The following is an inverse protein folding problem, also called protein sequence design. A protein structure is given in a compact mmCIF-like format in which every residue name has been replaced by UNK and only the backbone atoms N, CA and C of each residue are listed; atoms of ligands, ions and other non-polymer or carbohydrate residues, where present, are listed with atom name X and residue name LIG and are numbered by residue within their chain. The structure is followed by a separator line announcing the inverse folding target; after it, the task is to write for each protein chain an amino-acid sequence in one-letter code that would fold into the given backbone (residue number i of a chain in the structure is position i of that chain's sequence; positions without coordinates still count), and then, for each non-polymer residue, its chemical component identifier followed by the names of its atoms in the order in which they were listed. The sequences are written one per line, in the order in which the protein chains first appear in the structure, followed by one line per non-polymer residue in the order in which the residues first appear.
data_IF_204491154488
#
_entry.id   IF_204491154488
#
_cell.length_a   1.000
_cell.length_b   1.000
_cell.length_c   1.000
_cell.angle_alpha   90.00
_cell.angle_beta   90.00
_cell.angle_gamma   90.00
#
_symmetry.space_group_name_H-M   'P 1'
#
loop_
_entity.id
_entity.type
_entity.pdbx_description
1 polymer ?
#
# COMPACT_ATOMS: atom_id res chain seq x y z
N UNK A 1 -8.48 -10.82 5.38
CA UNK A 1 -7.84 -11.24 4.60
C UNK A 1 -7.54 -10.41 3.51
N UNK A 2 -6.24 -10.42 3.23
CA UNK A 2 -5.46 -9.45 2.17
C UNK A 2 -5.00 -9.79 1.24
N UNK A 3 -5.45 -9.89 0.18
CA UNK A 3 -4.65 -10.10 -1.39
C UNK A 3 -4.29 -8.92 -2.06
N UNK A 4 -3.06 -9.14 -2.14
CA UNK A 4 -2.33 -8.25 -2.95
C UNK A 4 -2.43 -8.52 -4.39
N UNK A 5 -2.27 -8.11 -5.60
CA UNK A 5 -2.60 -8.52 -7.06
C UNK A 5 -1.99 -7.69 -7.74
N UNK A 6 -0.55 -7.60 -7.53
CA UNK A 6 0.74 -7.09 -8.74
C UNK A 6 0.11 -5.80 -9.01
N UNK A 7 -0.07 -5.32 -10.22
CA UNK A 7 -0.27 -3.95 -10.94
C UNK A 7 -1.85 -3.46 -10.67
N UNK A 8 -2.70 -4.83 -10.53
CA UNK A 8 -3.97 -4.78 -10.20
C UNK A 8 -4.45 -4.13 -9.12
N UNK A 9 -3.64 -3.35 -7.99
CA UNK A 9 -3.85 -3.17 -6.96
C UNK A 9 -4.17 -4.23 -5.91
N UNK A 10 -5.29 -4.21 -4.74
CA UNK A 10 -4.93 -4.95 -3.43
C UNK A 10 -6.54 -5.05 -3.20
N UNK A 11 -7.18 -6.30 -2.83
CA UNK A 11 -8.28 -6.05 -1.97
C UNK A 11 -8.25 -6.86 -0.43
N UNK A 12 -9.33 -5.92 0.57
CA UNK A 12 -8.87 -6.69 1.99
C UNK A 12 -10.87 -6.91 1.90
N UNK A 13 -10.62 -8.12 2.48
CA UNK A 13 -11.97 -8.80 2.93
C UNK A 13 -12.49 -9.36 4.46
N UNK A 14 -13.15 -8.86 4.73
CA UNK A 14 -13.76 -9.17 5.96
C UNK A 14 -15.31 -10.35 5.75
N UNK A 15 -16.15 -10.18 7.23
CA UNK A 15 -16.71 -10.84 7.02
C UNK A 15 -18.24 -10.36 6.37
N UNK A 16 -18.14 -9.22 6.36
CA UNK A 16 -19.74 -8.56 5.46
C UNK A 16 -19.03 -7.15 4.70
N UNK A 17 -17.70 -6.47 4.55
CA UNK A 17 -17.51 -5.82 3.50
C UNK A 17 -15.78 -6.29 2.97
N UNK A 18 -16.00 -5.60 1.85
CA UNK A 18 -14.60 -5.26 1.13
C UNK A 18 -14.10 -4.59 1.01
N UNK A 19 -12.78 -4.02 1.30
CA UNK A 19 -12.18 -2.68 0.70
C UNK A 19 -11.08 -3.06 -0.43
N UNK A 20 -11.27 -2.54 -1.86
CA UNK A 20 -10.13 -2.21 -2.49
C UNK A 20 -9.62 -0.91 -2.81
N UNK A 21 -8.26 -1.05 -3.45
CA UNK A 21 -7.49 -0.14 -3.56
C UNK A 21 -6.77 -0.56 -4.76
N UNK A 22 -6.56 0.68 -5.78
CA UNK A 22 -5.78 0.73 -7.01
C UNK A 22 -4.40 1.12 -6.81
N UNK A 23 -3.61 0.21 -8.11
CA UNK A 23 -2.44 -0.23 -7.99
C UNK A 23 -1.47 1.90 -7.95
N UNK A 24 -0.39 2.04 -7.75
CA UNK A 24 0.12 3.23 -7.65
C UNK A 24 0.95 2.83 -9.08
N UNK A 25 1.32 3.90 -10.01
CA UNK A 25 1.87 3.51 -11.10
C UNK A 25 3.05 3.64 -10.42
N UNK A 26 5.00 3.17 -10.51
CA UNK A 26 5.77 3.35 -9.94
C UNK A 26 6.25 4.67 -11.07
N UNK A 27 6.96 5.12 -10.70
CA UNK A 27 7.67 6.29 -11.64
C UNK A 27 8.94 5.64 -12.69
N UNK A 28 9.35 4.41 -11.99
CA UNK A 28 10.05 3.11 -13.11
C UNK A 28 9.69 1.77 -12.20
N UNK A 29 9.80 0.51 -12.89
CA UNK A 29 10.03 -0.45 -12.30
C UNK A 29 11.52 -1.10 -12.50
N UNK A 30 11.85 -1.58 -11.28
CA UNK A 30 13.75 -1.56 -11.01
C UNK A 30 13.76 -2.95 -10.83
N UNK A 31 12.86 -3.43 -9.23
CA UNK A 31 13.26 -4.50 -8.94
C UNK A 31 11.93 -4.92 -8.37
N UNK A 32 11.32 -6.06 -8.65
CA UNK A 32 9.91 -6.34 -8.18
C UNK A 32 9.86 -6.85 -6.49
N UNK A 33 11.38 -7.32 -6.27
CA UNK A 33 11.24 -7.73 -4.90
C UNK A 33 11.15 -7.03 -3.57
N UNK A 34 10.45 -8.03 -2.79
CA UNK A 34 10.37 -7.14 -1.41
C UNK A 34 8.77 -6.00 -1.69
N UNK A 35 8.37 -5.92 -2.64
CA UNK A 35 6.73 -5.62 -2.79
C UNK A 35 5.70 -5.65 -2.21
N UNK A 36 5.74 -7.42 -1.66
CA UNK A 36 4.83 -7.98 -1.20
C UNK A 36 5.19 -7.31 0.39
N UNK A 37 6.71 -7.47 0.91
CA UNK A 37 7.12 -7.31 2.19
C UNK A 37 7.00 -6.09 2.57
N UNK A 38 6.97 -5.18 1.59
CA UNK A 38 6.41 -3.54 1.82
C UNK A 38 5.24 -3.30 2.16
N UNK A 39 4.50 -3.95 1.06
CA UNK A 39 3.17 -3.83 1.03
C UNK A 39 2.58 -3.87 2.52
N UNK A 40 2.85 -5.45 3.19
CA UNK A 40 2.65 -5.84 4.64
C UNK A 40 3.22 -5.39 5.61
N UNK A 41 3.94 -4.52 5.80
CA UNK A 41 4.71 -3.75 6.57
C UNK A 41 3.77 -2.30 6.91
N UNK A 42 3.74 -1.80 5.27
CA UNK A 42 3.14 -0.60 5.35
C UNK A 42 1.58 -0.96 5.83
N UNK A 43 0.78 -1.44 5.80
CA UNK A 43 -0.67 -2.28 5.91
C UNK A 43 -0.08 -2.17 8.01
N UNK A 44 0.77 -3.35 8.31
CA UNK A 44 0.87 -4.04 9.50
C UNK A 44 0.86 -2.31 10.45
N UNK A 45 2.12 -1.68 10.22
CA UNK A 45 2.49 -0.03 10.51
C UNK A 45 1.13 0.78 10.69
N UNK A 46 0.38 0.73 9.52
CA UNK A 46 -0.79 1.89 9.61
C UNK A 46 -1.87 1.08 10.68
N UNK A 47 -2.20 0.02 10.82
CA UNK A 47 -3.22 -0.67 11.67
C UNK A 47 -2.40 -0.32 12.95
N UNK A 48 -1.19 -0.42 13.67
CA UNK A 48 -1.07 -0.64 14.82
C UNK A 48 -0.74 0.55 15.06
N UNK A 49 -0.78 1.92 14.66
CA UNK A 49 -1.51 3.00 14.91
C UNK A 49 -2.81 3.68 15.19
N UNK A 50 -3.63 2.95 14.76
CA UNK A 50 -4.65 2.65 14.58
C UNK A 50 -6.32 1.97 15.12
N UNK A 51 -7.27 1.71 15.13
CA UNK A 51 -8.20 0.83 15.38
C UNK A 51 -8.44 0.04 14.31
N UNK A 52 -9.77 -1.29 14.98
CA UNK A 52 -9.78 -2.30 13.93
C UNK A 52 -11.04 -2.00 12.57
N UNK A 53 -11.72 -0.18 12.56
CA UNK A 53 -12.59 0.70 12.06
C UNK A 53 -12.03 -0.08 10.28
N UNK A 54 -13.47 0.19 9.79
CA UNK A 54 -13.24 0.68 8.42
C UNK A 54 -12.49 1.72 7.74
N UNK A 55 -12.84 2.51 8.42
CA UNK A 55 -12.01 4.20 7.96
C UNK A 55 -10.11 3.85 8.19
N UNK A 56 -9.88 2.91 9.09
CA UNK A 56 -8.54 3.01 9.75
C UNK A 56 -7.89 1.56 8.55
N UNK A 57 -9.29 0.88 8.19
CA UNK A 57 -8.60 -0.54 7.01
C UNK A 57 -8.66 0.39 5.44
N UNK A 58 -9.15 1.52 5.06
CA UNK A 58 -8.97 2.47 3.96
C UNK A 58 -7.61 3.16 3.85
N UNK A 59 -7.54 3.99 5.49
CA UNK A 59 -6.18 4.40 5.26
C UNK A 59 -5.13 3.32 5.03
N UNK A 60 -5.05 2.20 6.01
CA UNK A 60 -4.12 1.27 6.42
C UNK A 60 -4.18 0.35 4.57
N UNK A 61 -4.94 0.47 4.43
CA UNK A 61 -4.82 -0.03 2.48
C UNK A 61 -3.90 0.56 1.44
N UNK A 62 -4.26 2.03 1.77
CA UNK A 62 -3.45 3.21 0.74
C UNK A 62 -2.29 3.23 1.07
N UNK A 63 -1.75 3.47 2.51
CA UNK A 63 -0.10 3.50 2.79
C UNK A 63 0.62 1.83 2.64
N UNK A 64 -0.19 0.72 2.45
CA UNK A 64 0.58 -0.08 1.93
C UNK A 64 0.73 -0.38 0.32
N UNK A 65 0.09 0.26 -0.15
CA UNK A 65 -0.19 0.77 -1.79
C UNK A 65 1.01 1.24 -1.54
N UNK A 66 1.16 2.63 -1.43
CA UNK A 66 2.13 3.51 -1.42
C UNK A 66 3.89 2.43 -1.11
N UNK A 67 3.70 1.76 0.00
CA UNK A 67 5.09 1.22 0.67
C UNK A 67 5.59 -0.12 -0.59
N UNK A 68 4.73 -0.74 -0.97
CA UNK A 68 4.55 -1.39 -2.18
C UNK A 68 5.07 -0.98 -3.56
N UNK A 69 4.54 0.61 -3.97
CA UNK A 69 5.27 0.80 -5.21
C UNK A 69 5.98 1.64 -4.95
N UNK A 70 6.84 2.09 -3.49
CA UNK A 70 8.41 2.50 -3.90
C UNK A 70 9.20 1.45 -3.57
N UNK A 71 8.89 0.15 -3.05
CA UNK A 71 10.02 -1.03 -2.87
C UNK A 71 9.83 -1.55 -4.66
N UNK A 72 9.45 -0.88 -5.35
CA UNK A 72 9.95 -1.36 -7.04
C UNK A 72 10.80 -0.37 -8.02
N UNK A 73 10.89 0.56 -6.91
CA UNK A 73 11.25 1.92 -7.55
C UNK A 73 12.88 1.91 -7.79
N UNK A 74 13.69 1.21 -7.05
CA UNK A 74 14.68 1.03 -6.88
C UNK A 74 15.83 -0.42 -6.29
N UNK A 75 16.60 -0.85 -6.89
CA UNK A 75 17.28 -1.92 -6.25
C UNK A 75 17.19 -1.53 -4.40
N UNK A 76 17.09 -2.87 -4.22
CA UNK A 76 16.95 -3.19 -2.42
C UNK A 76 15.78 -2.00 -1.92
N UNK A 77 16.24 -1.66 -0.95
CA UNK A 77 15.32 -0.41 0.38
C UNK A 77 15.83 0.50 -0.55
N UNK A 78 16.92 1.43 -1.21
CA UNK A 78 16.90 1.96 -1.45
C UNK A 78 15.91 3.61 -1.10
N UNK A 79 15.15 3.67 -2.61
CA UNK A 79 13.65 4.50 -2.48
C UNK A 79 12.69 3.78 -1.08
N UNK A 80 12.93 3.24 -0.38
CA UNK A 80 12.25 3.18 0.91
C UNK A 80 12.98 3.92 2.19
N UNK A 81 14.50 4.40 2.19
CA UNK A 81 15.25 5.19 2.42
C UNK A 81 15.64 6.34 2.29
N UNK A 82 14.91 6.83 1.07
CA UNK A 82 15.18 8.19 0.35
C UNK A 82 13.70 9.00 0.49
N UNK A 83 12.82 8.29 0.71
CA UNK A 83 11.46 8.75 0.67
C UNK A 83 11.04 9.61 1.55
N UNK A 84 10.52 11.25 1.56
CA UNK A 84 9.38 11.64 2.30
C UNK A 84 8.36 11.05 2.58
N UNK A 85 7.80 11.88 4.09
CA UNK A 85 6.39 12.14 4.55
C UNK A 85 5.73 12.24 3.42
N UNK A 86 6.34 13.67 2.58
CA UNK A 86 5.14 14.54 1.67
C UNK A 86 4.55 13.39 0.70
N UNK A 87 5.95 12.73 0.19
CA UNK A 87 5.64 12.26 -1.35
C UNK A 87 4.94 10.85 -0.62
N UNK A 88 5.54 10.11 -0.01
CA UNK A 88 4.52 9.15 0.18
C UNK A 88 2.74 9.81 0.32
N UNK A 89 2.89 10.50 1.35
CA UNK A 89 1.51 11.00 1.16
C UNK A 89 0.60 11.58 0.29
N UNK A 90 1.72 12.00 -0.54
CA UNK A 90 1.47 12.93 -2.54
C UNK A 90 0.82 11.44 -3.09
N UNK A 91 1.37 10.12 -2.45
CA UNK A 91 1.29 9.12 -3.58
C UNK A 91 -0.30 8.57 -2.98
N UNK A 92 -0.36 8.95 -1.72
CA UNK A 92 -1.08 7.95 -0.98
C UNK A 92 -2.72 8.67 -1.74
N UNK A 93 -2.84 9.89 -1.74
CA UNK A 93 -3.74 10.60 -2.80
C UNK A 93 -3.94 10.00 -3.78
N UNK A 94 -3.07 9.64 -4.80
CA UNK A 94 -3.38 9.10 -5.98
C UNK A 94 -4.11 7.28 -5.76
N UNK A 95 -4.68 7.05 -4.38
CA UNK A 95 -4.85 5.62 -4.87
C UNK A 95 -6.30 5.92 -4.42
N UNK A 96 -6.83 4.81 -5.55
CA UNK A 96 -8.55 5.17 -5.38
C UNK A 96 -8.71 3.77 -4.49
N UNK A 97 -10.22 4.12 -3.75
CA UNK A 97 -10.08 3.11 -2.70
C UNK A 97 -12.01 3.25 -2.83
N UNK A 98 -12.20 1.95 -2.77
CA UNK A 98 -13.68 1.18 -2.75
C UNK A 98 -14.27 0.23 -1.64
N UNK A 99 -15.06 0.47 -1.52
CA UNK A 99 -15.88 -0.39 -0.44
C UNK A 99 -17.28 -0.90 -0.88
N UNK A 100 -17.26 -2.26 -1.02
CA UNK A 100 -18.33 -2.99 -0.90
C UNK A 100 -18.76 -3.74 0.19
#
# INVERSE_FOLDING_TARGET
MVIKRGDQGAVAFSQEKSVSVSSILPRYVTDPTGAGDAFAGGLVSALAGGSARLVDMQIAMRRAAVMGSLAVESFSIKSLLEVTIDEADSRAREVTVHVS
#
